data_IF_639919655503
#
_entry.id   IF_639919655503
#
_cell.length_a   1.000
_cell.length_b   1.000
_cell.length_c   1.000
_cell.angle_alpha   90.00
_cell.angle_beta   90.00
_cell.angle_gamma   90.00
#
_symmetry.space_group_name_H-M   'P 1'
#
loop_
_entity.id
_entity.type
_entity.pdbx_description
1 polymer ?
#
# COMPACT_ATOMS: atom_id res chain seq x y z
N UNK A 1 -13.74 -10.56 17.11
CA UNK A 1 -12.01 -11.38 17.75
C UNK A 1 -11.03 -10.83 16.86
N UNK A 2 -10.52 -9.88 17.52
CA UNK A 2 -8.98 -9.20 16.89
C UNK A 2 -7.59 -10.21 17.39
N UNK A 3 -7.73 -10.91 16.34
CA UNK A 3 -6.23 -12.01 16.47
C UNK A 3 -5.12 -10.81 16.23
N UNK A 4 -4.00 -10.61 17.49
CA UNK A 4 -2.59 -10.09 16.70
C UNK A 4 -2.94 -8.58 17.57
N UNK A 5 -3.59 -7.86 16.71
CA UNK A 5 -3.67 -6.36 16.55
C UNK A 5 -4.67 -5.84 17.27
N UNK A 6 -4.72 -4.71 18.51
CA UNK A 6 -5.92 -4.17 19.02
C UNK A 6 -5.74 -2.51 18.44
N UNK A 7 -6.69 -2.07 17.94
CA UNK A 7 -7.02 -0.93 17.65
C UNK A 7 -6.85 0.26 18.69
N UNK A 8 -5.95 1.48 18.35
CA UNK A 8 -5.84 1.98 19.30
C UNK A 8 -6.47 3.39 18.68
N UNK A 9 -6.36 3.25 17.73
CA UNK A 9 -6.74 5.49 16.50
C UNK A 9 -7.28 4.50 15.16
N UNK A 10 -8.35 5.53 15.08
CA UNK A 10 -8.53 5.55 13.29
C UNK A 10 -8.88 6.68 12.78
N UNK A 11 -8.94 7.07 11.54
CA UNK A 11 -9.25 8.12 10.95
C UNK A 11 -9.55 7.89 9.42
N UNK A 12 -10.79 8.22 9.05
CA UNK A 12 -11.26 8.38 7.67
C UNK A 12 -11.85 10.00 7.10
N UNK A 13 -11.40 9.69 5.64
CA UNK A 13 -10.99 10.97 5.00
C UNK A 13 -11.82 10.72 3.72
N UNK A 14 -12.17 10.91 2.95
CA UNK A 14 -13.09 11.35 1.48
C UNK A 14 -13.63 12.73 1.18
N UNK A 15 -12.40 12.64 0.36
CA UNK A 15 -12.24 14.34 -0.74
C UNK A 15 -12.32 14.04 -1.78
N UNK A 16 -12.49 15.22 -2.38
CA UNK A 16 -12.17 15.16 -3.91
C UNK A 16 -10.81 15.44 -3.84
N UNK A 17 -10.28 14.85 -5.32
CA UNK A 17 -9.02 15.14 -5.81
C UNK A 17 -8.91 16.98 -6.26
N UNK A 18 -8.06 17.55 -5.65
CA UNK A 18 -8.13 18.73 -5.97
C UNK A 18 -7.50 19.11 -8.11
N UNK A 19 -7.87 20.16 -8.40
CA UNK A 19 -7.43 20.24 -9.75
C UNK A 19 -6.38 20.45 -10.36
N UNK A 20 -5.45 20.99 -9.35
CA UNK A 20 -3.74 21.28 -9.57
C UNK A 20 -3.12 20.30 -8.63
N UNK A 21 -3.72 19.10 -8.12
CA UNK A 21 -2.87 18.31 -7.29
C UNK A 21 -2.13 17.60 -8.41
N UNK A 22 -0.59 17.84 -8.10
CA UNK A 22 0.04 16.54 -8.57
C UNK A 22 0.27 15.28 -7.26
N UNK A 23 -1.01 14.65 -7.44
CA UNK A 23 -0.96 13.83 -6.39
C UNK A 23 -0.91 12.25 -7.14
N UNK A 24 -0.41 11.17 -6.58
CA UNK A 24 -0.46 10.20 -6.82
C UNK A 24 -0.79 9.19 -5.39
N UNK A 25 -0.87 8.08 -5.73
CA UNK A 25 -1.32 6.88 -4.93
C UNK A 25 -0.35 6.84 -3.38
N UNK A 26 1.01 6.85 -4.13
CA UNK A 26 1.89 6.83 -2.77
C UNK A 26 2.05 8.23 -2.19
N UNK A 27 1.86 9.40 -2.74
CA UNK A 27 1.83 10.88 -1.83
C UNK A 27 0.74 11.15 -0.81
N UNK A 28 -0.22 10.16 -1.19
CA UNK A 28 -1.44 10.26 -0.79
C UNK A 28 -1.44 9.15 0.65
N UNK A 29 -0.95 8.02 0.33
CA UNK A 29 -0.30 7.46 1.60
C UNK A 29 0.81 7.78 2.75
N UNK A 30 1.87 8.50 1.81
CA UNK A 30 3.08 8.85 2.12
C UNK A 30 2.41 10.28 3.15
N UNK A 31 1.69 11.25 3.05
CA UNK A 31 0.80 12.02 3.50
C UNK A 31 0.24 11.73 4.90
N UNK A 32 -0.78 10.27 4.61
CA UNK A 32 -1.69 10.12 5.49
C UNK A 32 -0.51 8.84 7.16
N UNK A 33 0.99 8.80 6.20
CA UNK A 33 1.61 7.65 7.34
C UNK A 33 2.75 9.14 7.83
N UNK A 34 2.64 10.07 7.57
CA UNK A 34 3.36 11.51 7.85
C UNK A 34 3.85 11.02 9.51
N UNK A 35 2.82 11.53 10.10
CA UNK A 35 2.38 12.01 11.77
C UNK A 35 3.10 10.22 12.14
N UNK A 36 3.28 8.90 11.77
CA UNK A 36 3.87 7.89 12.76
C UNK A 36 4.77 7.71 12.05
N UNK A 37 5.34 7.51 11.16
CA UNK A 37 6.66 6.93 10.21
C UNK A 37 7.36 8.21 9.96
N UNK A 38 8.57 7.32 10.45
CA UNK A 38 9.95 8.51 10.33
C UNK A 38 9.82 8.97 8.59
N UNK A 39 10.58 10.40 8.47
CA UNK A 39 10.66 10.23 6.94
C UNK A 39 11.74 9.37 6.01
N UNK A 40 12.77 9.10 6.97
CA UNK A 40 13.57 8.20 6.23
C UNK A 40 13.25 6.70 6.10
N UNK A 41 12.07 6.01 6.75
CA UNK A 41 11.68 5.16 6.70
C UNK A 41 10.80 5.24 5.51
N UNK A 42 9.98 6.37 5.15
CA UNK A 42 9.16 7.12 4.38
C UNK A 42 9.46 6.93 2.51
N UNK A 43 11.21 7.53 2.82
CA UNK A 43 12.19 7.66 1.60
C UNK A 43 12.66 6.36 1.43
N UNK A 44 12.84 5.24 2.15
CA UNK A 44 13.43 4.19 1.99
C UNK A 44 12.43 3.29 1.07
N UNK A 45 11.14 3.11 1.81
CA UNK A 45 10.15 2.46 0.92
C UNK A 45 9.67 2.99 -0.42
N UNK A 46 9.74 4.08 -0.54
CA UNK A 46 9.62 5.03 -1.67
C UNK A 46 10.69 4.23 -2.89
N UNK A 47 11.95 4.37 -2.32
CA UNK A 47 12.89 4.23 -2.96
C UNK A 47 12.79 2.77 -3.85
N UNK A 48 12.37 1.75 -2.77
CA UNK A 48 12.57 0.58 -2.73
C UNK A 48 11.14 0.11 -3.88
N UNK A 49 10.09 0.84 -3.78
CA UNK A 49 8.72 0.48 -4.24
C UNK A 49 9.50 1.01 -6.05
N UNK A 50 9.79 1.83 -6.23
CA UNK A 50 10.40 2.85 -7.28
C UNK A 50 11.37 1.72 -8.09
N UNK A 51 12.48 1.45 -7.51
CA UNK A 51 13.04 0.22 -8.07
C UNK A 51 12.42 -0.99 -8.17
N UNK A 52 11.33 -1.27 -7.49
CA UNK A 52 10.44 -2.74 -8.07
C UNK A 52 10.19 -2.75 -9.30
N UNK A 53 9.16 -1.05 -9.19
CA UNK A 53 8.52 -0.77 -10.39
C UNK A 53 9.54 -0.40 -12.01
N UNK A 54 10.60 -0.66 -12.00
CA UNK A 54 11.55 0.05 -12.60
C UNK A 54 12.38 -1.16 -13.53
N UNK A 55 12.19 -2.43 -12.55
CA UNK A 55 12.64 -3.77 -13.04
C UNK A 55 12.24 -4.47 -14.78
N UNK A 56 13.28 -4.72 -15.66
CA UNK A 56 13.31 -4.76 -16.52
C UNK A 56 12.21 -6.00 -17.05
N UNK A 57 11.93 -6.81 -16.01
CA UNK A 57 10.57 -7.87 -16.15
C UNK A 57 9.66 -7.67 -15.20
N UNK A 58 9.49 -6.09 -14.72
CA UNK A 58 8.33 -5.95 -14.02
C UNK A 58 8.11 -6.40 -12.32
N UNK A 59 8.98 -6.07 -11.02
CA UNK A 59 8.94 -7.59 -10.30
C UNK A 59 7.43 -7.66 -9.96
N UNK A 60 8.00 -9.21 -9.90
CA UNK A 60 6.40 -10.64 -9.79
C UNK A 60 5.39 -9.82 -8.92
N UNK A 61 6.20 -9.50 -7.43
CA UNK A 61 5.20 -8.89 -6.58
C UNK A 61 4.77 -7.50 -6.88
N UNK A 62 5.23 -6.75 -7.71
CA UNK A 62 4.79 -5.94 -8.03
C UNK A 62 3.09 -5.77 -9.26
N UNK A 63 3.14 -7.16 -10.09
CA UNK A 63 2.21 -7.46 -10.91
C UNK A 63 0.85 -7.99 -9.76
N UNK A 64 1.23 -8.89 -8.57
CA UNK A 64 1.11 -9.27 -7.80
C UNK A 64 0.07 -8.47 -7.64
N UNK A 65 0.73 -7.37 -6.70
CA UNK A 65 -0.36 -6.43 -6.05
C UNK A 65 -1.21 -5.82 -7.08
N UNK A 66 -1.01 -5.41 -8.12
CA UNK A 66 -1.27 -4.64 -9.24
C UNK A 66 -3.01 -5.72 -9.20
N UNK A 67 -2.69 -7.16 -9.67
CA UNK A 67 -4.23 -7.60 -9.61
C UNK A 67 -4.74 -8.28 -8.76
N UNK A 68 -4.06 -7.48 -7.59
CA UNK A 68 -5.36 -7.64 -5.81
C UNK A 68 -5.74 -6.36 -5.65
N UNK A 69 -5.41 -5.12 -6.22
CA UNK A 69 -5.67 -3.90 -5.91
C UNK A 69 -6.27 -3.18 -6.91
N UNK A 70 -5.96 -3.14 -8.35
CA UNK A 70 -6.65 -2.85 -9.06
C UNK A 70 -7.74 -4.21 -9.91
N UNK A 71 -9.03 -3.08 -9.87
CA UNK A 71 -10.45 -3.86 -10.38
C UNK A 71 -10.86 -3.27 -11.62
N UNK A 72 -10.77 -4.13 -12.92
CA UNK A 72 -12.03 -3.55 -14.08
C UNK A 72 -12.97 -3.67 -13.76
N UNK A 73 -13.75 -2.56 -13.88
CA UNK A 73 -14.89 -2.48 -14.22
C UNK A 73 -16.06 -1.93 -15.36
N UNK A 74 -17.13 -1.63 -15.18
CA UNK A 74 -17.69 -0.81 -16.60
C UNK A 74 -18.54 0.14 -15.54
N UNK A 75 -18.58 1.64 -15.93
CA UNK A 75 -19.41 2.83 -15.34
C UNK A 75 -20.57 2.26 -15.79
N UNK A 76 -21.75 3.06 -15.21
CA UNK A 76 -23.41 3.08 -15.53
C UNK A 76 -23.39 3.47 -17.17
N UNK A 77 -22.89 3.66 -18.12
CA UNK A 77 -22.83 3.99 -19.55
C UNK A 77 -21.86 3.36 -20.23
N UNK A 78 -21.05 2.13 -19.73
CA UNK A 78 -20.42 1.30 -20.20
C UNK A 78 -18.88 1.93 -21.06
N UNK A 79 -18.81 2.56 -19.92
CA UNK A 79 -17.12 3.22 -20.33
C UNK A 79 -16.03 2.68 -19.11
N UNK A 80 -15.44 2.10 -19.44
CA UNK A 80 -14.08 1.61 -18.52
C UNK A 80 -14.07 2.54 -17.31
N UNK A 81 -13.79 2.12 -15.81
CA UNK A 81 -13.11 2.50 -14.92
C UNK A 81 -12.16 1.25 -14.32
N UNK A 82 -11.77 1.96 -13.25
CA UNK A 82 -10.86 0.72 -12.34
C UNK A 82 -10.95 1.47 -10.96
N UNK A 83 -11.21 0.53 -10.44
CA UNK A 83 -11.42 0.85 -8.70
C UNK A 83 -10.45 0.39 -8.46
N UNK A 84 -9.70 1.05 -7.31
CA UNK A 84 -8.15 1.24 -6.99
C UNK A 84 -8.73 0.97 -5.01
N UNK A 85 -7.78 0.11 -4.97
CA UNK A 85 -7.90 -0.76 -3.53
C UNK A 85 -6.88 -0.57 -2.66
N UNK A 86 -6.15 0.19 -2.24
CA UNK A 86 -4.40 -0.23 -1.92
C UNK A 86 -4.44 0.09 -0.21
N UNK A 87 -3.67 -0.97 0.35
CA UNK A 87 -3.49 -1.06 1.87
C UNK A 87 -1.34 -1.15 2.22
N UNK A 88 -1.41 0.01 2.43
CA UNK A 88 0.08 -0.05 3.16
C UNK A 88 0.22 0.32 4.48
N UNK A 89 1.25 -0.71 5.12
CA UNK A 89 1.39 -0.81 6.44
C UNK A 89 2.94 -0.85 6.85
N UNK A 90 3.12 -0.20 7.82
CA UNK A 90 4.49 -0.04 8.31
C UNK A 90 4.40 -0.72 10.11
N UNK A 91 5.38 -1.23 10.00
CA UNK A 91 5.96 -1.99 11.98
C UNK A 91 6.86 -1.51 12.18
N UNK A 92 6.78 -0.70 13.34
CA UNK A 92 7.70 -0.12 14.25
C UNK A 92 8.60 -0.93 14.94
N UNK A 93 9.69 -0.64 15.67
CA UNK A 93 10.48 -1.67 16.31
C UNK A 93 9.61 -1.75 17.27
N UNK A 94 8.53 -1.23 18.10
CA UNK A 94 7.64 -2.12 19.07
C UNK A 94 7.06 -2.82 18.80
N UNK A 95 7.28 -2.99 17.44
CA UNK A 95 5.67 -3.89 16.32
C UNK A 95 4.10 -3.50 16.57
N UNK A 96 4.28 -2.02 16.89
CA UNK A 96 3.23 -1.19 16.71
C UNK A 96 2.97 -1.23 15.09
N UNK A 97 1.66 -1.54 14.23
CA UNK A 97 1.37 -1.25 13.43
C UNK A 97 0.49 -0.09 12.82
N UNK A 98 0.94 0.82 11.87
CA UNK A 98 0.32 1.47 11.25
C UNK A 98 -0.27 1.40 9.86
N UNK A 99 -1.45 1.88 9.38
CA UNK A 99 -2.26 0.92 7.86
C UNK A 99 -2.46 2.44 8.00
N UNK A 100 -2.81 2.53 6.31
CA UNK A 100 -3.14 2.92 5.42
C UNK A 100 -3.62 2.04 4.67
N UNK A 101 -5.73 2.15 4.12
CA UNK A 101 -6.20 1.87 3.40
C UNK A 101 -6.73 3.12 2.30
N UNK A 102 -6.62 3.36 1.09
CA UNK A 102 -6.79 3.80 0.16
C UNK A 102 -7.57 3.27 -1.08
N UNK A 103 -8.67 3.85 -1.21
CA UNK A 103 -10.13 3.28 -2.23
C UNK A 103 -10.29 4.71 -3.02
N UNK A 104 -10.77 4.52 -4.37
CA UNK A 104 -11.21 5.65 -5.19
C UNK A 104 -11.48 5.11 -6.36
N UNK A 105 -12.34 5.39 -7.77
CA UNK A 105 -12.47 4.61 -8.87
C UNK A 105 -12.19 6.01 -9.35
N UNK A 106 -11.58 5.48 -10.68
CA UNK A 106 -10.90 6.70 -11.57
C UNK A 106 -11.22 5.65 -13.35
N UNK A 107 -11.08 6.50 -14.23
CA UNK A 107 -11.19 6.29 -16.01
C UNK A 107 -9.85 6.48 -16.59
N UNK A 108 -9.21 6.81 -15.98
CA UNK A 108 -7.46 7.06 -16.34
C UNK A 108 -7.02 5.20 -16.43
N UNK A 109 -6.25 5.19 -17.27
CA UNK A 109 -5.47 3.80 -17.35
C UNK A 109 -4.26 3.94 -16.41
N UNK A 110 -4.08 2.96 -15.73
CA UNK A 110 -2.86 2.83 -14.82
C UNK A 110 -1.80 2.16 -15.74
N UNK A 111 -0.51 2.63 -14.96
CA UNK A 111 0.75 1.67 -15.24
C UNK A 111 1.43 0.84 -14.66
N UNK A 112 2.33 -0.21 -15.09
CA UNK A 112 2.69 -0.94 -14.55
C UNK A 112 3.38 -0.21 -12.79
N UNK A 113 3.46 0.75 -13.07
CA UNK A 113 4.13 1.73 -11.83
C UNK A 113 2.77 2.56 -11.37
N UNK A 114 1.34 2.05 -11.17
CA UNK A 114 0.35 2.86 -11.00
C UNK A 114 0.55 3.34 -9.29
N UNK A 115 1.53 3.30 -8.36
CA UNK A 115 1.52 3.78 -7.29
C UNK A 115 1.78 5.25 -7.37
N UNK A 116 3.03 5.42 -8.63
CA UNK A 116 3.40 6.93 -8.64
C UNK A 116 3.15 7.40 -10.03
N UNK A 117 1.86 7.09 -10.53
CA UNK A 117 0.92 7.58 -11.58
C UNK A 117 0.46 9.15 -10.93
N UNK A 118 0.54 10.31 -11.41
CA UNK A 118 -0.12 11.29 -11.18
C UNK A 118 -1.61 10.99 -11.45
N UNK A 119 -2.24 10.90 -10.86
CA UNK A 119 -4.27 11.22 -10.91
C UNK A 119 -4.75 12.20 -11.31
N UNK A 120 -5.44 12.32 -12.45
CA UNK A 120 -5.79 12.91 -13.20
C UNK A 120 -7.40 13.07 -12.16
N UNK A 121 -7.47 14.76 -11.59
CA UNK A 121 -8.62 15.09 -11.04
C UNK A 121 -10.13 14.64 -11.76
N UNK A 122 -10.29 15.07 -13.72
CA UNK A 122 -11.05 15.24 -14.46
C UNK A 122 -11.45 13.52 -14.65
N UNK A 123 -10.49 12.86 -14.28
CA UNK A 123 -10.47 11.35 -14.58
C UNK A 123 -10.92 10.04 -13.43
N UNK A 124 -10.84 10.83 -12.46
CA UNK A 124 -11.14 10.30 -10.79
C UNK A 124 -12.72 10.49 -10.87
N UNK A 125 -13.53 9.62 -10.04
CA UNK A 125 -15.00 9.15 -10.44
C UNK A 125 -15.18 9.52 -8.65
N UNK A 126 -15.43 10.58 -8.37
CA UNK A 126 -15.93 10.88 -6.90
C UNK A 126 -14.59 11.35 -6.01
N UNK A 127 -14.65 10.63 -4.52
CA UNK A 127 -13.63 11.00 -3.26
C UNK A 127 -12.49 9.91 -3.69
N UNK A 128 -11.27 10.47 -3.24
CA UNK A 128 -10.22 9.61 -2.80
C UNK A 128 -10.87 9.43 -1.58
N UNK A 129 -10.71 8.16 -0.87
CA UNK A 129 -11.21 7.79 0.23
C UNK A 129 -9.78 7.06 1.20
N UNK A 130 -9.66 7.60 2.02
CA UNK A 130 -8.60 7.36 2.97
C UNK A 130 -8.75 6.70 4.50
N UNK A 131 -8.40 5.97 4.80
CA UNK A 131 -8.54 5.28 6.07
C UNK A 131 -7.18 5.03 6.66
N UNK A 132 -6.88 5.52 8.02
CA UNK A 132 -5.79 5.44 8.91
C UNK A 132 -6.32 4.67 9.56
N UNK A 133 -4.84 3.79 10.37
CA UNK A 133 -5.84 3.10 11.51
C UNK A 133 -3.80 2.65 11.96
N UNK A 134 -4.09 3.25 13.58
CA UNK A 134 -3.05 3.08 14.73
C UNK A 134 -3.41 1.62 15.17
N UNK A 135 -2.39 0.42 15.48
CA UNK A 135 -2.76 -0.59 15.86
C UNK A 135 -1.79 -1.11 17.08
N UNK A 136 -2.15 -1.46 18.03
CA UNK A 136 -0.89 -1.51 18.97
C UNK A 136 -1.05 -3.70 18.76
N UNK A 137 -0.01 -4.10 18.87
CA UNK A 137 0.15 -5.49 18.92
C UNK A 137 0.03 -6.06 20.58
N UNK A 138 -1.06 -6.87 20.52
CA UNK A 138 -1.41 -7.60 21.79
C UNK A 138 -0.04 -9.00 21.91
N UNK A 139 0.89 -8.60 22.35
CA UNK A 139 2.06 -9.56 22.06
C UNK A 139 1.81 -10.59 22.92
N UNK A 140 1.17 -10.52 24.21
CA UNK A 140 0.95 -11.35 25.46
C UNK A 140 -0.11 -12.27 24.54
N UNK A 141 -0.78 -12.06 23.68
CA UNK A 141 -1.59 -13.24 23.21
C UNK A 141 -1.03 -14.18 22.20
N UNK A 142 0.45 -12.95 21.67
CA UNK A 142 0.69 -13.62 20.15
C UNK A 142 2.27 -14.36 20.53
N UNK A 143 2.66 -13.95 21.54
CA UNK A 143 3.99 -14.48 21.89
C UNK A 143 4.04 -16.40 22.00
N UNK A 144 2.92 -16.28 22.48
CA UNK A 144 2.80 -18.44 22.30
C UNK A 144 2.79 -18.80 21.04
N UNK A 145 2.37 -18.36 20.30
CA UNK A 145 1.81 -18.96 18.66
C UNK A 145 3.21 -18.22 17.78
N UNK A 146 4.11 -17.13 17.81
CA UNK A 146 4.62 -16.58 17.20
C UNK A 146 5.82 -17.39 16.59
N UNK A 147 6.75 -18.42 17.46
CA UNK A 147 7.62 -18.97 17.36
C UNK A 147 7.08 -20.15 16.14
N UNK A 148 5.86 -21.00 17.23
CA UNK A 148 5.66 -21.94 15.97
C UNK A 148 5.44 -21.77 14.65
N UNK A 149 4.43 -20.29 14.52
CA UNK A 149 4.24 -19.80 13.54
C UNK A 149 5.19 -19.35 12.15
N UNK A 150 6.39 -18.84 12.88
CA UNK A 150 7.50 -18.73 12.46
C UNK A 150 8.21 -19.85 11.76
N UNK A 151 7.97 -20.65 12.83
CA UNK A 151 9.56 -21.66 11.90
C UNK A 151 8.14 -22.78 11.03
N UNK A 152 7.08 -22.86 10.96
CA UNK A 152 6.05 -23.24 9.78
C UNK A 152 6.37 -22.33 8.75
N UNK A 153 6.25 -21.59 9.05
CA UNK A 153 6.82 -20.23 8.08
C UNK A 153 7.80 -20.22 7.03
N UNK A 154 8.91 -20.26 8.03
CA UNK A 154 10.64 -20.28 7.38
C UNK A 154 10.99 -21.25 6.06
N UNK A 155 10.12 -22.18 6.26
CA UNK A 155 10.26 -23.01 5.04
C UNK A 155 9.36 -22.66 3.96
N UNK A 156 8.50 -22.07 4.16
CA UNK A 156 7.89 -21.54 2.20
C UNK A 156 8.60 -19.77 2.45
N UNK A 157 9.09 -19.30 3.26
CA UNK A 157 9.43 -17.68 3.44
C UNK A 157 10.49 -17.47 1.96
N UNK A 158 10.99 -18.20 1.91
CA UNK A 158 12.19 -18.23 0.45
C UNK A 158 11.54 -18.37 -0.97
N UNK A 159 10.58 -18.69 -1.74
CA UNK A 159 9.99 -18.77 -2.54
C UNK A 159 8.49 -17.81 -2.35
N UNK A 160 8.66 -17.27 -1.51
CA UNK A 160 7.70 -15.93 -1.55
C UNK A 160 7.91 -14.73 -1.26
N UNK A 161 9.17 -14.48 -0.85
CA UNK A 161 10.02 -12.97 -0.78
C UNK A 161 10.76 -12.64 -2.01
N UNK A 162 10.50 -11.56 -2.74
CA UNK A 162 11.29 -11.34 -4.07
C UNK A 162 12.08 -10.69 -3.78
N UNK A 163 13.72 -10.68 -3.29
CA UNK A 163 14.77 -9.86 -3.07
C UNK A 163 14.88 -8.96 -4.08
N UNK A 164 14.89 -7.56 -4.22
CA UNK A 164 15.52 -6.66 -4.77
C UNK A 164 16.69 -6.67 -4.78
N UNK A 165 17.27 -6.92 -6.17
CA UNK A 165 18.42 -7.60 -6.13
C UNK A 165 18.85 -5.52 -6.24
N UNK A 166 20.16 -5.41 -5.50
CA UNK A 166 20.92 -3.90 -5.83
C UNK A 166 21.41 -4.20 -7.14
N UNK A 167 21.20 -3.82 -7.94
CA UNK A 167 22.11 -3.41 -9.06
C UNK A 167 23.27 -2.74 -8.24
N UNK A 168 24.35 -3.57 -8.38
CA UNK A 168 25.52 -2.78 -7.95
C UNK A 168 26.30 -1.81 -9.25
N UNK A 169 26.31 -0.34 -8.25
CA UNK A 169 26.66 0.91 -9.35
C UNK A 169 28.14 0.07 -9.79
N UNK A 170 28.53 -0.41 -11.17
CA UNK A 170 29.34 -0.48 -11.69
C UNK A 170 29.72 1.60 -12.70
#
# INVERSE_FOLDING_TARGET
MSFGWMLKASEHVSEPLEADATETIWSSVRRALAASVTPAALDHAEQSLRKACTQPSGSRAVRLLAGQVLEQEADHAGGAQTVVAVQTGFIDEQRNLTLVQLHFVTRQPLSDGFLFDVLEPASTVGNISLTFYALHLMDLVYLQSRDKISSALATRRAGLIETLTEVSDV
#
